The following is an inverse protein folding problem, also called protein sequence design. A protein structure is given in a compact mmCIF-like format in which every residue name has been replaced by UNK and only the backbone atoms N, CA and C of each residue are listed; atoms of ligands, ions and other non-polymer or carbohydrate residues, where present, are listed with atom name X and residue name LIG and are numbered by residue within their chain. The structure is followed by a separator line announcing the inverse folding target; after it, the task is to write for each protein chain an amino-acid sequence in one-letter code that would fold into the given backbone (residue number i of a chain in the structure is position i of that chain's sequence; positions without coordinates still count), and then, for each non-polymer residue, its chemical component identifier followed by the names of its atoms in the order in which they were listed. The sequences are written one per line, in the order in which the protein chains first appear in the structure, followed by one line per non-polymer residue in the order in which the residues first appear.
data_IF_463538433447
#
_entry.id   IF_463538433447
#
_cell.length_a   1.000
_cell.length_b   1.000
_cell.length_c   1.000
_cell.angle_alpha   90.00
_cell.angle_beta   90.00
_cell.angle_gamma   90.00
#
_symmetry.space_group_name_H-M   'P 1'
#
loop_
_entity.id
_entity.type
_entity.pdbx_description
1 polymer ?
#
# COMPACT_ATOMS: atom_id res chain seq x y z
N UNK A 1 5.56 -5.38 -7.37
CA UNK A 1 6.13 -5.29 -8.57
C UNK A 1 5.15 -5.28 -9.71
N UNK A 2 5.40 -4.16 -10.45
CA UNK A 2 4.61 -3.43 -11.59
C UNK A 2 5.78 -2.94 -12.73
N UNK A 3 6.26 -3.76 -13.20
CA UNK A 3 7.19 -3.55 -14.20
C UNK A 3 6.82 -2.52 -15.38
N UNK A 4 5.28 -2.54 -15.58
CA UNK A 4 4.92 -1.58 -16.76
C UNK A 4 4.00 -0.68 -16.16
N UNK A 5 3.85 -0.34 -14.98
CA UNK A 5 3.24 0.98 -14.35
C UNK A 5 4.03 2.63 -14.49
N UNK A 6 3.53 3.17 -16.14
CA UNK A 6 3.65 4.56 -15.89
C UNK A 6 3.36 5.39 -14.69
N UNK A 7 3.85 5.83 -13.40
CA UNK A 7 3.38 6.51 -12.32
C UNK A 7 2.89 7.75 -13.10
N UNK A 8 3.48 8.15 -13.75
CA UNK A 8 3.15 9.45 -14.41
C UNK A 8 1.89 9.73 -15.77
N UNK A 9 1.56 8.34 -15.63
CA UNK A 9 0.32 8.40 -16.84
C UNK A 9 -0.71 8.79 -16.28
N UNK A 10 -1.70 9.74 -17.84
CA UNK A 10 -2.99 10.47 -17.23
C UNK A 10 -3.94 9.21 -17.81
N UNK A 11 -4.98 8.53 -17.20
CA UNK A 11 -5.55 7.40 -17.97
C UNK A 11 -6.70 7.89 -17.82
N UNK A 12 -7.76 7.14 -18.30
CA UNK A 12 -9.41 7.33 -18.10
C UNK A 12 -9.94 6.66 -16.89
N UNK A 13 -10.46 7.22 -16.45
CA UNK A 13 -11.23 6.31 -15.40
C UNK A 13 -11.78 4.82 -15.48
N UNK A 14 -11.21 4.26 -14.73
CA UNK A 14 -11.93 2.82 -14.78
C UNK A 14 -13.15 2.78 -13.96
N UNK A 15 -14.06 2.10 -14.17
CA UNK A 15 -15.26 1.92 -13.39
C UNK A 15 -15.01 0.87 -12.17
N UNK A 16 -14.65 0.86 -10.87
CA UNK A 16 -14.17 -0.04 -10.48
C UNK A 16 -15.86 -0.65 -9.22
N UNK A 17 -15.43 -1.70 -8.63
CA UNK A 17 -17.04 -2.38 -8.34
C UNK A 17 -17.07 -1.05 -7.19
N UNK A 18 -16.20 -0.20 -6.72
CA UNK A 18 -16.99 0.52 -5.37
C UNK A 18 -17.35 1.83 -6.27
N UNK A 19 -17.46 2.18 -7.83
CA UNK A 19 -18.78 2.75 -8.79
C UNK A 19 -19.72 2.39 -8.57
N UNK A 20 -20.05 0.89 -8.35
CA UNK A 20 -21.55 0.49 -8.05
C UNK A 20 -22.34 0.91 -7.24
N UNK A 21 -23.57 1.18 -7.16
CA UNK A 21 -24.53 1.50 -6.36
C UNK A 21 -25.65 0.63 -6.73
N UNK A 22 -26.87 0.71 -5.50
CA UNK A 22 -27.77 -0.27 -5.68
C UNK A 22 -28.50 -0.12 -6.69
N UNK A 23 -28.53 0.52 -7.33
CA UNK A 23 -29.18 0.61 -9.06
C UNK A 23 -28.42 0.13 -9.55
N UNK A 24 -27.61 0.20 -10.17
CA UNK A 24 -26.32 -0.06 -11.10
C UNK A 24 -26.60 -1.60 -11.11
N UNK A 25 -27.35 -2.44 -12.62
CA UNK A 25 -27.71 -3.43 -12.75
C UNK A 25 -26.13 -4.41 -13.17
N UNK A 26 -26.09 -5.61 -12.24
CA UNK A 26 -24.73 -6.33 -12.41
C UNK A 26 -23.50 -5.97 -11.74
N UNK A 27 -23.79 -5.12 -10.88
CA UNK A 27 -23.07 -4.65 -9.78
C UNK A 27 -23.06 -5.85 -8.98
N UNK A 28 -21.76 -6.45 -8.65
CA UNK A 28 -21.36 -7.97 -8.20
C UNK A 28 -20.85 -7.28 -6.45
N UNK A 29 -20.59 -6.31 -6.14
CA UNK A 29 -20.67 -5.72 -4.74
C UNK A 29 -21.88 -5.90 -3.91
N UNK A 30 -22.03 -6.85 -2.98
CA UNK A 30 -22.29 -6.45 -1.97
C UNK A 30 -22.14 -5.12 -0.45
N UNK A 31 -22.19 -4.37 -1.06
CA UNK A 31 -21.83 -3.03 0.04
C UNK A 31 -21.34 -3.56 1.42
N UNK A 32 -22.74 -4.08 2.18
CA UNK A 32 -22.75 -4.29 3.43
C UNK A 32 -21.69 -5.47 3.76
N UNK A 33 -21.22 -6.45 2.80
CA UNK A 33 -20.10 -7.48 2.84
C UNK A 33 -18.94 -7.06 3.15
N UNK A 34 -18.40 -5.87 1.77
CA UNK A 34 -17.61 -5.10 1.84
C UNK A 34 -17.24 -3.87 3.36
N UNK A 35 -18.16 -3.50 3.85
CA UNK A 35 -18.28 -2.47 4.78
C UNK A 35 -17.76 -3.25 6.16
N UNK A 36 -18.58 -4.45 6.27
CA UNK A 36 -18.00 -5.36 7.38
C UNK A 36 -17.21 -6.73 7.04
N UNK A 37 -16.21 -6.64 6.24
CA UNK A 37 -15.23 -6.97 6.59
C UNK A 37 -15.41 -9.23 6.32
N UNK A 38 -16.90 -9.08 6.51
CA UNK A 38 -17.22 -10.26 5.73
C UNK A 38 -17.51 -10.76 4.47
N UNK A 39 -16.19 -11.42 3.95
CA UNK A 39 -16.04 -11.92 2.52
C UNK A 39 -16.28 -13.43 3.05
N UNK A 40 -16.76 -13.94 1.95
CA UNK A 40 -16.60 -15.34 1.98
C UNK A 40 -15.53 -16.00 1.06
N UNK A 41 -15.70 -17.40 1.76
CA UNK A 41 -14.53 -18.14 1.58
C UNK A 41 -14.10 -18.27 -0.28
N UNK A 42 -14.86 -18.05 -1.28
CA UNK A 42 -15.15 -17.70 -2.48
C UNK A 42 -14.87 -16.47 -2.93
N UNK A 43 -14.96 -15.79 -2.38
CA UNK A 43 -14.55 -13.91 -2.65
C UNK A 43 -13.07 -13.69 -2.39
N UNK A 44 -12.66 -14.22 -1.32
CA UNK A 44 -10.89 -14.19 -0.88
C UNK A 44 -10.03 -14.52 -1.84
N UNK A 45 -10.35 -16.05 -1.95
CA UNK A 45 -9.96 -16.84 -3.08
C UNK A 45 -9.85 -15.97 -4.00
N UNK A 46 -11.24 -15.94 -4.81
CA UNK A 46 -11.01 -14.95 -6.45
C UNK A 46 -10.34 -13.65 -6.25
N UNK A 47 -10.28 -13.07 -5.32
CA UNK A 47 -9.25 -11.87 -4.47
C UNK A 47 -8.07 -12.02 -4.56
N UNK A 48 -7.84 -12.49 -3.85
CA UNK A 48 -6.04 -14.04 -4.02
C UNK A 48 -5.50 -14.16 -4.92
N UNK A 49 -6.39 -14.54 -5.97
CA UNK A 49 -5.54 -15.20 -7.08
C UNK A 49 -5.92 -14.37 -8.13
N UNK A 50 -6.97 -13.07 -8.45
CA UNK A 50 -6.91 -12.41 -8.99
C UNK A 50 -6.00 -11.28 -8.66
N UNK A 51 -5.57 -10.81 -7.57
CA UNK A 51 -4.30 -9.82 -6.71
C UNK A 51 -2.85 -10.71 -7.31
N UNK A 52 -2.58 -12.01 -7.33
CA UNK A 52 -1.19 -11.93 -7.67
C UNK A 52 -1.40 -12.12 -9.46
N UNK A 53 -2.23 -12.61 -10.17
CA UNK A 53 -2.48 -12.37 -11.93
C UNK A 53 -2.09 -10.75 -12.10
N UNK A 54 -2.96 -10.26 -11.48
CA UNK A 54 -2.54 -8.46 -11.63
C UNK A 54 -1.24 -8.25 -11.14
N UNK A 55 -0.72 -8.64 -10.24
CA UNK A 55 0.41 -8.34 -9.82
C UNK A 55 1.41 -8.80 -11.26
N UNK A 56 1.33 -9.93 -11.58
CA UNK A 56 2.61 -10.47 -12.88
C UNK A 56 1.85 -9.68 -13.89
N UNK A 57 1.08 -9.91 -14.17
CA UNK A 57 0.03 -9.59 -16.19
C UNK A 57 0.14 -8.04 -15.85
N UNK A 58 -0.49 -7.09 -14.69
CA UNK A 58 -1.16 -5.91 -14.69
C UNK A 58 -2.09 -6.44 -14.67
N UNK A 59 -3.39 -4.82 -14.85
CA UNK A 59 -4.65 -5.04 -14.77
C UNK A 59 -5.38 -3.41 -15.60
N UNK A 60 -6.44 -3.57 -16.29
CA UNK A 60 -6.90 -2.29 -16.44
C UNK A 60 -6.76 -1.01 -15.16
N UNK A 61 -7.55 -1.69 -13.93
CA UNK A 61 -6.99 -1.25 -12.99
C UNK A 61 -6.26 -0.30 -11.97
N UNK A 62 -4.96 -1.70 -12.05
CA UNK A 62 -3.73 -1.18 -11.96
C UNK A 62 -3.19 0.10 -12.94
N UNK A 63 -3.40 -0.15 -13.92
CA UNK A 63 -2.87 1.42 -14.73
C UNK A 63 -3.60 2.50 -14.54
N UNK A 64 -4.26 2.46 -13.61
CA UNK A 64 -4.82 3.78 -13.51
C UNK A 64 -4.48 4.44 -11.79
N UNK A 65 -4.04 3.39 -11.16
CA UNK A 65 -3.10 3.71 -9.86
C UNK A 65 -1.59 4.63 -10.04
N UNK A 66 -1.83 6.04 -10.99
CA UNK A 66 -1.14 6.69 -11.11
C UNK A 66 -0.94 8.12 -10.45
N UNK A 67 -0.34 9.18 -10.40
CA UNK A 67 -0.07 10.36 -9.39
C UNK A 67 -1.38 11.10 -10.00
N UNK A 68 -1.11 11.78 -11.43
CA UNK A 68 -2.13 12.66 -12.26
C UNK A 68 -3.60 11.84 -11.36
N UNK A 69 -3.84 10.65 -12.18
CA UNK A 69 -5.21 10.07 -11.48
C UNK A 69 -5.56 10.41 -10.30
N UNK A 70 -4.58 10.35 -9.18
CA UNK A 70 -4.76 10.23 -7.94
C UNK A 70 -5.14 11.56 -7.42
N UNK A 71 -4.37 12.51 -7.86
CA UNK A 71 -4.82 13.97 -7.74
C UNK A 71 -6.41 14.29 -8.27
N UNK A 72 -6.11 13.56 -9.30
CA UNK A 72 -7.54 14.42 -9.93
C UNK A 72 -8.94 14.00 -9.27
N UNK A 73 -8.64 12.62 -8.81
CA UNK A 73 -9.40 12.06 -7.59
C UNK A 73 -9.37 12.86 -6.03
N UNK A 74 -8.85 13.17 -5.88
CA UNK A 74 -8.57 13.90 -4.42
C UNK A 74 -9.28 15.33 -4.78
N UNK A 75 -9.02 15.90 -5.71
CA UNK A 75 -9.81 17.65 -6.41
C UNK A 75 -11.20 17.04 -6.13
N UNK A 76 -11.64 16.19 -7.32
CA UNK A 76 -12.94 15.86 -6.88
C UNK A 76 -13.46 15.59 -5.45
N UNK A 77 -12.73 14.81 -4.59
CA UNK A 77 -13.30 14.34 -3.48
C UNK A 77 -12.58 15.72 -2.33
N UNK A 78 -12.38 17.05 -2.97
CA UNK A 78 -11.71 17.86 -1.64
C UNK A 78 -10.54 17.32 -0.99
N UNK A 79 -9.61 16.48 -1.47
CA UNK A 79 -8.65 15.95 -0.20
C UNK A 79 -7.55 17.21 -0.91
N UNK A 80 -7.27 17.30 0.35
CA UNK A 80 -5.71 18.59 0.33
C UNK A 80 -4.97 17.53 0.40
N UNK A 81 -4.38 16.58 0.93
CA UNK A 81 -3.69 16.00 1.10
C UNK A 81 -3.09 14.61 1.44
N UNK A 82 -2.85 13.77 1.10
CA UNK A 82 -2.44 12.43 0.92
C UNK A 82 -1.20 11.50 1.27
N UNK A 83 -1.30 10.62 2.25
CA UNK A 83 -0.15 9.47 2.57
C UNK A 83 0.15 8.48 1.53
N UNK A 84 0.75 8.19 0.82
CA UNK A 84 0.87 7.10 -0.05
C UNK A 84 2.40 5.93 0.96
N UNK A 85 1.59 4.74 1.19
CA UNK A 85 2.31 4.06 2.26
C UNK A 85 2.95 2.87 1.41
N UNK A 86 3.94 2.79 0.62
CA UNK A 86 4.24 1.65 0.21
C UNK A 86 4.72 0.20 1.36
N UNK A 87 4.90 -0.70 0.69
CA UNK A 87 5.01 -1.25 1.86
C UNK A 87 6.58 -2.56 1.00
N UNK A 88 7.00 -2.61 2.14
CA UNK A 88 8.42 -3.81 1.89
C UNK A 88 8.07 -5.11 2.16
N UNK A 89 8.17 -5.82 0.85
CA UNK A 89 8.00 -7.35 0.66
C UNK A 89 8.75 -8.07 1.39
N UNK A 90 10.30 -7.84 1.14
CA UNK A 90 11.12 -8.75 1.13
C UNK A 90 11.69 -9.60 -0.05
N UNK A 91 11.42 -8.98 -1.34
CA UNK A 91 11.23 -9.85 -2.71
C UNK A 91 12.68 -9.23 -2.83
N UNK A 92 13.41 -10.07 -3.68
CA UNK A 92 14.76 -9.94 -4.11
C UNK A 92 14.76 -9.17 -5.23
N UNK A 93 13.80 -9.14 -5.81
CA UNK A 93 13.60 -7.54 -6.83
C UNK A 93 11.93 -7.04 -6.75
N UNK A 94 12.13 -5.54 -7.62
CA UNK A 94 10.54 -5.40 -7.76
C UNK A 94 10.08 -4.73 -6.28
N UNK A 95 10.53 -4.50 -5.34
CA UNK A 95 10.70 -4.04 -3.77
C UNK A 95 11.12 -2.49 -3.67
N UNK A 96 10.87 -2.01 -4.04
CA UNK A 96 11.23 -0.37 -4.41
C UNK A 96 10.54 0.75 -4.84
N UNK A 97 9.25 0.07 -3.96
CA UNK A 97 7.93 0.63 -4.24
C UNK A 97 8.12 2.78 -3.67
N UNK A 98 8.89 3.03 -2.36
CA UNK A 98 9.76 3.85 -1.75
C UNK A 98 9.93 4.78 -3.21
N UNK A 99 10.88 4.34 -3.59
CA UNK A 99 11.78 5.46 -4.64
C UNK A 99 10.86 5.62 -5.88
N UNK A 100 10.35 4.39 -6.20
CA UNK A 100 9.69 4.62 -7.56
C UNK A 100 8.45 5.32 -7.19
N UNK A 101 7.55 5.96 -6.13
CA UNK A 101 6.58 6.92 -5.98
C UNK A 101 6.94 8.32 -5.47
N UNK A 102 8.23 8.44 -4.73
CA UNK A 102 9.24 9.35 -4.86
C UNK A 102 9.68 9.81 -5.84
N UNK A 103 9.78 9.18 -6.56
CA UNK A 103 10.44 10.00 -8.07
C UNK A 103 9.72 10.52 -8.43
N UNK A 104 8.55 9.46 -8.48
CA UNK A 104 6.88 10.22 -9.45
C UNK A 104 6.73 11.48 -9.10
N UNK A 105 6.16 11.60 -7.84
CA UNK A 105 5.80 12.54 -6.85
C UNK A 105 6.59 14.07 -7.34
N UNK A 106 7.92 14.07 -6.89
CA UNK A 106 9.13 14.63 -7.24
C UNK A 106 8.93 15.26 -8.56
N UNK A 107 8.70 14.35 -9.73
CA UNK A 107 8.42 14.52 -11.21
C UNK A 107 7.19 15.58 -11.38
N UNK A 108 6.41 14.77 -10.89
CA UNK A 108 4.78 15.68 -10.65
C UNK A 108 4.76 16.96 -9.86
N UNK A 109 5.89 17.46 -9.53
CA UNK A 109 5.72 18.46 -8.91
C UNK A 109 4.43 18.57 -7.65
N UNK A 110 4.51 17.39 -7.16
CA UNK A 110 3.16 17.53 -5.71
C UNK A 110 3.32 16.81 -4.94
N UNK A 111 4.07 17.14 -4.60
CA UNK A 111 5.21 17.36 -2.69
C UNK A 111 4.68 18.32 -1.72
N UNK A 112 3.77 19.04 -2.38
CA UNK A 112 2.87 19.84 -1.49
C UNK A 112 1.63 18.97 -1.35
N UNK A 113 0.97 18.08 -1.99
CA UNK A 113 -0.27 17.35 -1.58
C UNK A 113 0.04 15.70 -1.02
N UNK A 114 1.57 15.28 -1.73
CA UNK A 114 1.34 13.73 -1.58
C UNK A 114 2.73 13.49 -0.61
N UNK A 115 2.81 13.09 0.50
CA UNK A 115 3.63 12.28 1.59
C UNK A 115 3.99 11.36 0.98
N UNK A 116 5.10 11.10 0.13
CA UNK A 116 5.52 9.73 0.64
C UNK A 116 6.30 8.86 1.97
N UNK A 117 5.37 8.12 2.57
CA UNK A 117 6.09 7.22 3.79
C UNK A 117 7.14 6.49 2.83
N UNK A 118 7.65 5.44 3.91
CA UNK A 118 8.76 4.27 3.28
C UNK A 118 8.31 2.65 4.03
N UNK A 119 8.81 2.30 3.87
CA UNK A 119 8.94 0.92 4.62
C UNK A 119 10.44 0.53 4.66
N UNK A 120 10.68 -0.75 5.66
CA UNK A 120 11.68 -1.44 5.65
C UNK A 120 11.38 -2.53 6.38
N UNK A 121 11.65 -3.95 5.86
CA UNK A 121 11.35 -5.21 6.35
C UNK A 121 11.83 -5.37 7.48
N UNK A 122 10.96 -5.64 8.81
CA UNK A 122 11.45 -5.42 10.20
C UNK A 122 12.65 -6.81 10.46
N UNK A 123 12.75 -7.42 10.00
CA UNK A 123 13.29 -8.55 9.95
C UNK A 123 14.51 -8.78 8.99
N UNK A 124 14.91 -7.14 8.07
CA UNK A 124 16.21 -7.50 7.63
C UNK A 124 17.24 -6.56 8.15
N UNK A 125 18.37 -7.57 7.92
CA UNK A 125 19.41 -7.13 8.85
C UNK A 125 19.91 -5.59 8.55
N UNK A 126 19.54 -4.83 7.10
CA UNK A 126 19.56 -3.31 6.92
C UNK A 126 18.27 -2.90 7.38
N UNK A 127 17.11 -2.96 7.97
CA UNK A 127 16.08 -2.63 8.58
C UNK A 127 16.58 -1.01 8.98
N UNK A 128 17.22 -0.93 9.58
CA UNK A 128 17.60 0.33 10.67
C UNK A 128 18.09 1.44 9.93
N UNK A 129 18.94 0.78 8.77
CA UNK A 129 19.50 1.38 7.39
C UNK A 129 18.71 2.22 6.66
N UNK A 130 17.76 1.68 6.30
CA UNK A 130 16.55 1.76 5.21
C UNK A 130 15.89 2.43 5.81
N UNK A 131 15.50 2.78 6.93
CA UNK A 131 15.10 3.93 8.23
C UNK A 131 15.43 5.20 7.76
N UNK A 132 16.89 5.19 7.78
CA UNK A 132 17.56 6.00 8.25
C UNK A 132 17.92 6.88 6.89
N UNK A 133 17.87 6.18 5.79
CA UNK A 133 17.63 6.59 4.23
C UNK A 133 16.42 7.42 3.67
N UNK A 134 15.07 6.31 4.40
CA UNK A 134 14.27 6.95 4.32
C UNK A 134 13.80 8.26 4.93
N UNK A 135 14.13 8.39 6.14
CA UNK A 135 13.91 9.31 6.93
C UNK A 135 15.12 10.68 6.14
N UNK A 136 15.75 10.66 5.96
CA UNK A 136 17.35 11.72 5.38
C UNK A 136 16.39 12.13 4.28
N UNK A 137 15.31 11.22 3.34
CA UNK A 137 15.01 12.08 1.90
C UNK A 137 13.45 12.47 2.31
N UNK A 138 13.46 13.01 3.27
CA UNK A 138 11.60 13.80 4.52
C UNK A 138 10.83 12.97 4.68
N UNK A 139 10.96 11.69 4.35
CA UNK A 139 10.40 10.56 5.06
C UNK A 139 9.52 10.86 6.32
N UNK A 140 8.33 10.86 6.64
CA UNK A 140 8.19 10.79 8.34
C UNK A 140 7.04 9.83 8.76
N UNK A 141 6.91 9.07 7.74
CA UNK A 141 6.51 7.77 8.15
C UNK A 141 6.46 6.74 7.80
N UNK A 142 7.42 5.62 8.95
CA UNK A 142 7.70 4.19 8.34
C UNK A 142 5.88 3.23 8.29
N UNK A 143 5.59 2.67 7.13
CA UNK A 143 4.60 1.83 6.89
C UNK A 143 5.21 0.16 7.37
N UNK A 144 4.13 -0.43 8.52
CA UNK A 144 4.60 -1.75 8.58
C UNK A 144 3.26 -2.62 8.36
N UNK A 145 3.36 -3.71 7.75
CA UNK A 145 2.31 -4.27 7.40
C UNK A 145 2.61 -6.37 8.67
N UNK A 146 2.08 -6.24 9.44
CA UNK A 146 2.27 -7.34 10.11
C UNK A 146 1.91 -9.17 9.28
N UNK A 147 0.96 -9.07 9.14
CA UNK A 147 1.06 -10.16 8.22
C UNK A 147 1.56 -10.40 6.75
N UNK A 148 1.33 -9.12 6.02
CA UNK A 148 2.10 -9.48 4.86
C UNK A 148 3.82 -9.88 5.04
N UNK A 149 4.80 -8.96 6.07
CA UNK A 149 6.12 -9.01 6.79
C UNK A 149 6.21 -10.06 7.58
N UNK A 150 4.89 -10.60 8.13
CA UNK A 150 5.05 -12.00 9.47
C UNK A 150 6.13 -11.48 10.56
N UNK A 151 5.30 -10.60 11.26
CA UNK A 151 5.65 -10.35 12.33
C UNK A 151 5.02 -9.79 13.58
N UNK A 152 5.15 -10.07 14.51
CA UNK A 152 4.28 -9.33 15.77
C UNK A 152 5.02 -7.80 16.13
N UNK A 153 3.71 -7.15 16.70
CA UNK A 153 4.67 -5.96 16.85
C UNK A 153 5.14 -5.40 18.24
N UNK A 154 4.94 -7.14 19.20
CA UNK A 154 5.51 -6.82 20.19
C UNK A 154 6.88 -7.50 20.48
N UNK A 155 7.70 -8.36 19.43
CA UNK A 155 8.77 -8.62 18.90
C UNK A 155 9.74 -8.49 19.43
N UNK A 156 10.81 -8.35 20.47
CA UNK A 156 12.07 -8.13 20.97
C UNK A 156 13.29 -7.54 19.77
N UNK A 157 12.89 -8.11 18.86
CA UNK A 157 13.69 -7.61 17.56
C UNK A 157 13.28 -6.54 17.27
N UNK A 158 12.20 -6.00 17.40
CA UNK A 158 11.41 -5.10 16.73
C UNK A 158 11.57 -3.49 17.68
N UNK A 159 12.34 -4.05 18.49
CA UNK A 159 12.14 -2.72 19.84
C UNK A 159 13.14 -1.70 19.16
N UNK A 160 14.62 -2.19 18.65
CA UNK A 160 15.76 -1.55 18.31
C UNK A 160 15.24 -0.47 17.39
N UNK A 161 14.33 -1.28 15.89
CA UNK A 161 13.81 -0.50 15.27
C UNK A 161 12.79 0.93 15.27
N UNK A 162 11.92 0.58 16.90
CA UNK A 162 10.93 1.59 17.56
C UNK A 162 12.04 2.54 17.67
N UNK A 163 13.01 2.11 18.67
CA UNK A 163 13.97 3.38 19.46
C UNK A 163 14.45 4.16 18.27
N UNK A 164 14.86 3.69 16.65
CA UNK A 164 15.37 4.40 15.99
C UNK A 164 14.34 4.96 15.79
N UNK A 165 13.43 4.49 14.86
CA UNK A 165 12.14 5.39 14.60
C UNK A 165 11.90 6.78 15.85
N UNK A 166 11.80 6.56 17.02
CA UNK A 166 11.47 7.52 17.38
C UNK A 166 12.83 8.47 17.91
N UNK A 167 14.23 8.69 17.60
CA UNK A 167 15.18 8.89 17.26
C UNK A 167 15.26 9.68 15.99
N UNK A 168 14.35 9.61 14.49
CA UNK A 168 14.28 9.94 13.68
C UNK A 168 13.17 10.49 13.75
N UNK A 169 12.40 10.70 14.52
CA UNK A 169 10.94 11.38 15.03
C UNK A 169 9.82 10.90 14.00
N UNK A 170 10.04 9.08 13.47
CA UNK A 170 8.59 8.79 12.46
C UNK A 170 7.88 8.57 13.45
N UNK A 171 6.91 8.39 12.52
CA UNK A 171 5.65 7.92 12.80
C UNK A 171 5.49 6.39 12.34
N UNK A 172 5.15 5.73 13.20
CA UNK A 172 5.66 4.18 12.26
C UNK A 172 3.71 3.44 12.80
N UNK A 173 3.50 3.37 11.16
CA UNK A 173 1.98 3.15 10.94
C UNK A 173 1.78 2.01 10.70
N UNK A 174 0.33 0.62 11.45
CA UNK A 174 0.42 -0.13 11.12
C UNK A 174 -0.87 -1.07 10.16
N UNK A 175 -0.33 -1.70 8.73
CA UNK A 175 -1.65 -2.32 9.16
C UNK A 175 -2.56 -2.79 10.18
N UNK A 176 -3.37 -3.09 10.63
CA UNK A 176 -4.40 -3.34 11.27
C UNK A 176 -5.12 -4.44 10.28
N UNK A 177 -5.38 -6.13 10.96
CA UNK A 177 -6.48 -6.55 10.38
C UNK A 177 -5.58 -7.11 8.95
N UNK A 178 -6.40 -8.34 8.83
CA UNK A 178 -6.42 -8.81 7.47
C UNK A 178 -6.20 -8.08 5.85
N UNK A 179 -4.84 -8.23 5.02
CA UNK A 179 -4.88 -8.14 3.87
C UNK A 179 -5.69 -8.19 2.46
N UNK A 180 -6.56 -9.32 2.90
CA UNK A 180 -7.14 -10.07 2.55
C UNK A 180 -5.96 -10.85 1.08
N UNK A 181 -4.87 -10.58 0.86
CA UNK A 181 -3.65 -11.06 -0.20
C UNK A 181 -3.05 -12.62 0.25
N UNK A 182 -2.72 -12.05 1.69
CA UNK A 182 -2.26 -12.70 2.12
C UNK A 182 -2.46 -14.49 2.22
N UNK A 183 -1.21 -15.37 2.84
CA UNK A 183 -1.67 -16.19 2.66
C UNK A 183 -2.36 -17.09 4.41
N UNK A 184 -3.39 -17.60 4.58
CA UNK A 184 -3.74 -18.06 5.81
C UNK A 184 -2.50 -18.71 6.58
N UNK A 185 -1.79 -18.58 6.59
CA UNK A 185 -0.19 -19.27 7.45
C UNK A 185 0.05 -17.73 8.32
N UNK A 186 -0.42 -16.45 7.30
CA UNK A 186 -0.07 -15.09 7.99
C UNK A 186 -1.17 -14.71 8.94
N UNK A 187 -2.08 -15.11 8.56
CA UNK A 187 -3.66 -14.23 9.52
C UNK A 187 -2.82 -14.84 11.36
N UNK A 188 -2.33 -15.36 11.66
CA UNK A 188 -1.98 -14.71 13.00
C UNK A 188 -1.33 -13.52 13.22
N UNK A 189 -0.85 -12.75 12.05
CA UNK A 189 -0.25 -11.64 12.39
C UNK A 189 -1.24 -10.58 12.43
N UNK A 190 -2.34 -10.80 12.20
CA UNK A 190 -3.44 -9.60 12.00
C UNK A 190 -3.74 -9.09 13.66
N UNK A 191 -3.63 -7.80 13.14
CA UNK A 191 -3.78 -6.94 14.47
C UNK A 191 -5.29 -6.90 15.18
#
# INVERSE_FOLDING_TARGET
FRPHLDLLATTPRVKHLLDCDESTPGCPLDLDTYINGNFSRQALDYLTTGTIAQGLWGSESAKTQTIPNLLREMDAMRVQHAMLLPIKLGLPFGDQLFEDWYAAVNTAQAEQRLHVGFSAHPHANDAIEKMRQGAARGGRVIKLHPTVQRFYPDEPALMDLYAEAQNLGLVVFFHGGRAGIEPESSHRYAL
#
